data_IF_692157951162
#
_entry.id   IF_692157951162
#
_cell.length_a   1.000
_cell.length_b   1.000
_cell.length_c   1.000
_cell.angle_alpha   90.00
_cell.angle_beta   90.00
_cell.angle_gamma   90.00
#
_symmetry.space_group_name_H-M   'P 1'
#
loop_
_entity.id
_entity.type
_entity.pdbx_description
1 polymer ?
#
# COMPACT_ATOMS: atom_id res chain seq x y z
N UNK A 1 7.45 92.37 -21.83
CA UNK A 1 7.47 91.42 -23.17
C UNK A 1 8.92 90.90 -22.71
N UNK A 2 8.42 89.65 -22.28
CA UNK A 2 8.86 88.76 -23.03
C UNK A 2 9.62 87.70 -22.84
N UNK A 3 10.13 86.29 -22.56
CA UNK A 3 8.88 85.57 -22.75
C UNK A 3 9.67 84.39 -22.72
N UNK A 4 9.54 83.42 -21.46
CA UNK A 4 9.80 82.30 -21.36
C UNK A 4 9.96 81.51 -22.74
N UNK A 5 10.37 80.85 -23.13
CA UNK A 5 10.51 79.83 -24.43
C UNK A 5 11.44 78.74 -24.27
N UNK A 6 11.16 77.68 -23.68
CA UNK A 6 11.43 76.47 -23.99
C UNK A 6 11.60 75.73 -25.33
N UNK A 7 12.70 75.48 -24.95
CA UNK A 7 13.37 74.58 -26.35
C UNK A 7 14.16 73.22 -26.06
N UNK A 8 13.79 71.83 -26.19
CA UNK A 8 13.92 70.82 -25.77
C UNK A 8 15.95 70.53 -26.43
N UNK A 9 16.16 69.25 -25.92
CA UNK A 9 16.97 68.68 -26.60
C UNK A 9 18.43 68.24 -25.94
N UNK A 10 18.95 67.09 -25.71
CA UNK A 10 20.29 66.68 -25.96
C UNK A 10 21.08 66.75 -24.84
N UNK A 11 21.60 66.08 -23.29
CA UNK A 11 22.58 66.03 -23.23
C UNK A 11 23.66 65.67 -23.53
N UNK A 12 25.12 65.96 -23.32
CA UNK A 12 25.99 66.06 -23.47
C UNK A 12 26.67 64.37 -23.58
N UNK A 13 26.57 63.50 -24.49
CA UNK A 13 27.49 62.91 -24.71
C UNK A 13 28.48 62.06 -24.17
N UNK A 14 28.96 61.08 -23.86
CA UNK A 14 29.70 60.36 -23.47
C UNK A 14 30.38 59.80 -24.05
N UNK A 15 31.31 60.38 -25.14
CA UNK A 15 32.33 59.86 -26.27
C UNK A 15 33.49 59.64 -25.82
N UNK A 16 33.75 58.07 -25.28
CA UNK A 16 34.78 57.82 -24.75
C UNK A 16 35.21 57.11 -26.04
N UNK A 17 36.33 56.95 -27.05
CA UNK A 17 37.14 56.58 -28.01
C UNK A 17 37.52 55.25 -27.85
N UNK A 18 36.64 54.39 -28.39
CA UNK A 18 36.58 52.19 -27.68
C UNK A 18 37.56 52.46 -29.20
N UNK A 19 39.05 52.22 -28.31
CA UNK A 19 40.60 51.81 -28.79
C UNK A 19 39.72 50.18 -29.67
N UNK A 20 40.69 49.72 -30.66
CA UNK A 20 40.46 48.43 -31.28
C UNK A 20 40.46 47.62 -30.00
N UNK A 21 39.50 47.04 -29.55
CA UNK A 21 39.37 45.95 -28.59
C UNK A 21 40.11 44.24 -29.50
N UNK A 22 41.14 44.22 -28.95
CA UNK A 22 41.65 43.01 -29.27
C UNK A 22 40.85 41.99 -29.16
N UNK A 23 40.67 40.95 -30.03
CA UNK A 23 39.50 39.70 -30.11
C UNK A 23 40.07 39.08 -28.54
N UNK A 24 39.42 38.94 -27.74
CA UNK A 24 40.09 38.22 -26.14
C UNK A 24 39.91 36.56 -26.60
N UNK A 25 41.11 36.19 -26.81
CA UNK A 25 41.27 34.72 -27.25
C UNK A 25 40.35 33.57 -26.43
N UNK A 26 39.50 33.48 -26.64
CA UNK A 26 37.92 32.53 -25.77
C UNK A 26 38.18 31.13 -25.98
N UNK A 27 39.42 30.63 -27.10
CA UNK A 27 39.66 29.53 -27.42
C UNK A 27 39.96 28.25 -26.00
N UNK A 28 41.37 29.39 -25.42
CA UNK A 28 41.65 28.61 -24.51
C UNK A 28 40.39 28.39 -23.01
N UNK A 29 39.75 29.35 -22.55
CA UNK A 29 38.49 29.40 -21.37
C UNK A 29 37.91 28.59 -21.94
N UNK A 30 37.32 28.26 -23.51
CA UNK A 30 36.09 27.58 -23.87
C UNK A 30 36.66 26.21 -23.60
N UNK A 31 38.01 25.53 -24.14
CA UNK A 31 38.67 24.18 -23.54
C UNK A 31 38.61 23.87 -22.37
N UNK A 32 38.53 24.70 -21.45
CA UNK A 32 38.63 24.28 -19.91
C UNK A 32 37.22 24.25 -19.55
N UNK A 33 36.45 25.23 -20.04
CA UNK A 33 34.68 25.19 -19.66
C UNK A 33 34.11 23.53 -20.36
N UNK A 34 34.71 23.10 -21.50
CA UNK A 34 34.15 22.17 -22.51
C UNK A 34 34.62 20.73 -21.58
N UNK A 35 36.09 20.74 -20.84
CA UNK A 35 36.31 20.01 -20.24
C UNK A 35 35.36 19.41 -19.00
N UNK A 36 35.15 20.74 -18.35
CA UNK A 36 34.43 21.32 -17.00
C UNK A 36 33.16 20.50 -16.91
N UNK A 37 32.82 20.96 -18.27
CA UNK A 37 30.87 20.30 -18.72
C UNK A 37 30.97 18.74 -18.85
N UNK A 38 32.02 18.21 -19.59
CA UNK A 38 32.07 16.89 -19.17
C UNK A 38 32.32 15.91 -18.19
N UNK A 39 33.10 16.91 -17.28
CA UNK A 39 33.13 16.09 -16.01
C UNK A 39 31.68 16.19 -15.21
N UNK A 40 30.88 17.06 -15.34
CA UNK A 40 29.75 17.60 -14.53
C UNK A 40 28.49 16.81 -15.31
N UNK A 41 28.48 16.22 -16.72
CA UNK A 41 27.74 15.26 -17.65
C UNK A 41 28.40 13.94 -16.87
N UNK A 42 29.40 13.55 -16.69
CA UNK A 42 29.33 12.41 -16.28
C UNK A 42 29.44 11.85 -14.66
N UNK A 43 29.38 13.11 -14.05
CA UNK A 43 28.77 13.06 -12.46
C UNK A 43 27.06 13.00 -12.61
N UNK A 44 26.76 13.80 -13.24
CA UNK A 44 25.05 13.54 -13.57
C UNK A 44 24.42 12.54 -14.30
N UNK A 45 25.10 12.10 -14.85
CA UNK A 45 24.96 10.72 -15.40
C UNK A 45 25.21 9.75 -14.46
N UNK A 46 25.99 9.70 -13.35
CA UNK A 46 26.03 8.52 -12.54
C UNK A 46 24.96 8.88 -11.37
N UNK A 47 24.98 10.24 -11.02
CA UNK A 47 23.83 10.36 -9.93
C UNK A 47 22.31 9.80 -10.42
N UNK A 48 22.32 10.54 -11.64
CA UNK A 48 20.98 9.57 -12.49
C UNK A 48 21.02 8.13 -12.46
N UNK A 49 22.27 7.58 -13.01
CA UNK A 49 21.89 6.10 -13.36
C UNK A 49 21.97 5.42 -11.69
N UNK A 50 22.68 6.04 -10.88
CA UNK A 50 22.24 5.27 -9.07
C UNK A 50 20.80 5.79 -8.62
N UNK A 51 20.07 6.94 -8.97
CA UNK A 51 19.03 7.07 -8.58
C UNK A 51 17.83 6.13 -9.19
N UNK A 52 18.25 5.92 -10.75
CA UNK A 52 16.96 5.00 -11.40
C UNK A 52 17.25 3.76 -10.82
N UNK A 53 18.40 3.11 -10.43
CA UNK A 53 18.78 1.73 -9.93
C UNK A 53 18.02 1.84 -8.60
N UNK A 54 18.14 3.32 -7.97
CA UNK A 54 17.30 2.93 -6.43
C UNK A 54 16.15 3.33 -6.71
N UNK A 55 15.39 3.64 -7.60
CA UNK A 55 14.18 3.97 -7.89
C UNK A 55 13.73 2.60 -8.68
N UNK A 56 14.09 1.95 -9.48
CA UNK A 56 13.68 0.38 -9.40
C UNK A 56 13.60 -0.72 -8.20
N UNK A 57 14.55 -0.80 -7.50
CA UNK A 57 14.45 -1.11 -6.53
C UNK A 57 13.21 -0.72 -5.33
N UNK A 58 13.13 0.39 -4.98
CA UNK A 58 12.02 0.57 -3.95
C UNK A 58 10.55 0.44 -4.83
N UNK A 59 10.40 0.49 -6.29
CA UNK A 59 9.40 -0.12 -7.13
C UNK A 59 9.28 -1.50 -7.01
N UNK A 60 10.33 -2.19 -7.24
CA UNK A 60 10.47 -3.69 -6.92
C UNK A 60 10.01 -4.35 -5.39
N UNK A 61 10.47 -3.05 -4.95
CA UNK A 61 9.93 -3.57 -2.93
C UNK A 61 8.48 -3.58 -3.26
N UNK A 62 7.68 -2.32 -3.54
CA UNK A 62 6.09 -1.94 -3.26
C UNK A 62 5.67 -2.90 -4.64
N UNK A 63 6.61 -3.00 -5.27
CA UNK A 63 5.14 -4.62 -6.08
C UNK A 63 5.58 -5.75 -5.44
N UNK A 64 6.41 -6.16 -4.35
CA UNK A 64 6.47 -7.39 -3.24
C UNK A 64 5.63 -7.43 -2.45
N UNK A 65 5.02 -6.47 -1.78
CA UNK A 65 4.97 -5.75 -1.01
C UNK A 65 2.97 -6.16 -0.92
N UNK A 66 2.44 -5.55 -2.56
CA UNK A 66 1.64 -5.92 -2.55
C UNK A 66 0.99 -7.64 -3.39
N UNK A 67 2.46 -8.09 -3.76
CA UNK A 67 1.94 -9.37 -3.77
C UNK A 67 1.95 -10.23 -2.48
N UNK A 68 2.15 -10.08 -1.51
CA UNK A 68 2.61 -10.29 -0.15
C UNK A 68 1.07 -9.91 0.63
N UNK A 69 0.26 -8.94 0.24
CA UNK A 69 -1.17 -8.65 1.02
C UNK A 69 -2.11 -9.51 0.31
N UNK A 70 -1.80 -9.64 -1.07
CA UNK A 70 -2.40 -10.55 -2.22
C UNK A 70 -2.88 -12.10 -1.43
N UNK A 71 -1.59 -12.42 -1.47
CA UNK A 71 -1.28 -13.93 -0.25
C UNK A 71 -2.04 -13.70 0.92
N UNK A 72 -1.27 -12.91 1.62
CA UNK A 72 -2.56 -12.69 2.86
C UNK A 72 -4.14 -12.39 3.28
N UNK A 73 -4.42 -11.69 2.15
CA UNK A 73 -5.64 -12.27 2.30
C UNK A 73 -6.49 -13.40 1.60
N UNK A 74 -5.60 -13.88 0.39
CA UNK A 74 -6.15 -15.64 0.38
C UNK A 74 -6.23 -16.12 1.60
N UNK A 75 -5.07 -16.09 2.08
CA UNK A 75 -5.24 -17.12 3.69
C UNK A 75 -5.82 -16.73 4.54
N UNK A 76 -6.36 -15.37 4.74
CA UNK A 76 -7.25 -15.04 5.34
C UNK A 76 -8.68 -15.36 4.84
N UNK A 77 -8.65 -15.48 3.63
CA UNK A 77 -10.34 -15.83 3.14
C UNK A 77 -10.43 -17.84 3.31
N UNK A 78 -9.12 -17.76 3.17
CA UNK A 78 -8.65 -19.69 3.71
C UNK A 78 -9.36 -20.18 4.98
N UNK A 79 -9.22 -19.52 5.84
CA UNK A 79 -8.95 -19.65 6.95
C UNK A 79 -10.37 -19.00 7.49
N UNK A 80 -11.02 -18.33 6.62
CA UNK A 80 -12.52 -17.76 6.79
C UNK A 80 -13.46 -18.71 6.86
N UNK A 81 -13.03 -19.79 5.48
CA UNK A 81 -13.98 -20.08 4.45
C UNK A 81 -13.82 -21.98 4.85
N UNK A 82 -12.30 -22.07 6.14
CA UNK A 82 -11.99 -23.52 6.06
C UNK A 82 -12.55 -23.27 7.59
N UNK A 83 -13.97 -23.72 8.02
CA UNK A 83 -14.00 -23.99 10.00
C UNK A 83 -12.71 -25.19 10.08
N UNK A 84 -11.60 -23.83 10.75
CA UNK A 84 -11.01 -24.13 11.48
C UNK A 84 -11.24 -25.65 12.32
N UNK A 85 -10.59 -26.82 12.60
CA UNK A 85 -10.88 -27.85 13.34
C UNK A 85 -11.46 -27.38 15.17
N UNK A 86 -11.20 -26.01 15.18
CA UNK A 86 -11.68 -25.79 16.75
C UNK A 86 -12.57 -24.91 16.49
N UNK A 87 -13.43 -24.33 15.17
CA UNK A 87 -14.49 -23.72 15.05
C UNK A 87 -15.49 -24.29 14.14
N UNK A 88 -15.14 -25.58 13.74
CA UNK A 88 -15.87 -27.04 13.59
C UNK A 88 -16.48 -27.19 14.74
N UNK A 89 -15.59 -28.00 15.96
CA UNK A 89 -15.90 -28.56 17.15
C UNK A 89 -17.00 -27.13 17.70
N UNK A 90 -16.71 -26.21 18.08
CA UNK A 90 -17.78 -24.76 18.80
C UNK A 90 -18.81 -25.23 18.10
N UNK A 91 -18.90 -25.20 16.45
CA UNK A 91 -20.58 -25.09 15.89
C UNK A 91 -21.00 -26.56 16.03
N UNK A 92 -20.27 -27.78 16.09
CA UNK A 92 -20.69 -29.00 16.08
C UNK A 92 -21.82 -28.90 17.75
N UNK A 93 -20.77 -28.22 18.86
CA UNK A 93 -20.95 -28.08 20.15
C UNK A 93 -22.48 -27.69 20.52
N UNK A 94 -22.74 -25.85 19.53
CA UNK A 94 -23.13 -25.65 19.37
C UNK A 94 -24.95 -25.87 18.78
N UNK A 95 -24.74 -26.89 17.93
CA UNK A 95 -25.26 -27.79 17.72
C UNK A 95 -26.21 -28.49 18.10
N UNK A 96 -25.78 -29.47 18.79
CA UNK A 96 -26.29 -30.86 19.68
C UNK A 96 -26.34 -30.09 20.94
N UNK A 97 -26.29 -28.68 21.73
CA UNK A 97 -26.89 -28.38 22.53
C UNK A 97 -28.52 -27.70 22.33
N UNK A 98 -28.56 -26.93 20.86
CA UNK A 98 -29.88 -26.46 20.55
C UNK A 98 -30.67 -27.67 20.02
N UNK A 99 -29.65 -28.83 19.58
CA UNK A 99 -30.76 -30.20 19.70
C UNK A 99 -30.79 -30.82 20.92
N UNK A 100 -30.19 -30.64 22.08
CA UNK A 100 -30.84 -31.08 23.42
C UNK A 100 -31.74 -29.94 23.86
N UNK A 101 -31.85 -29.18 23.81
CA UNK A 101 -32.93 -28.08 24.26
C UNK A 101 -34.34 -28.35 23.35
N UNK A 102 -33.98 -28.45 21.90
CA UNK A 102 -35.20 -28.97 21.01
C UNK A 102 -36.03 -30.26 21.38
N UNK A 103 -34.44 -31.32 21.68
CA UNK A 103 -35.19 -32.42 22.13
C UNK A 103 -35.92 -32.64 23.15
N UNK A 104 -35.30 -31.81 24.78
CA UNK A 104 -36.04 -31.71 26.04
C UNK A 104 -37.55 -31.34 25.67
N UNK A 105 -37.33 -30.25 24.99
CA UNK A 105 -38.90 -29.24 24.77
C UNK A 105 -39.88 -30.00 24.12
N UNK A 106 -39.31 -30.85 23.08
CA UNK A 106 -40.33 -31.93 22.37
C UNK A 106 -40.67 -32.76 23.01
N UNK A 107 -39.63 -33.56 24.19
CA UNK A 107 -39.95 -34.62 25.02
C UNK A 107 -41.21 -34.21 26.27
N UNK A 108 -41.20 -33.00 26.41
CA UNK A 108 -42.16 -32.66 27.50
C UNK A 108 -44.02 -32.46 26.46
N UNK A 109 -43.72 -32.31 25.46
CA UNK A 109 -44.89 -32.54 24.72
C UNK A 109 -45.36 -33.63 23.96
N UNK A 110 -44.26 -34.68 24.08
CA UNK A 110 -45.03 -36.32 23.48
C UNK A 110 -45.72 -36.93 24.51
N UNK A 111 -47.13 -36.58 23.96
CA UNK A 111 -48.25 -37.64 24.95
C UNK A 111 -47.94 -38.85 24.77
N UNK A 112 -47.27 -39.58 23.37
CA UNK A 112 -47.23 -41.19 22.79
C UNK A 112 -46.39 -41.98 23.73
N UNK A 113 -46.55 -42.86 24.60
CA UNK A 113 -45.46 -43.77 25.20
C UNK A 113 -44.31 -44.16 24.29
N UNK A 114 -44.46 -44.43 23.25
CA UNK A 114 -43.55 -45.34 22.32
C UNK A 114 -42.33 -43.76 21.92
N UNK A 115 -43.23 -42.90 21.50
CA UNK A 115 -42.46 -41.72 21.46
C UNK A 115 -41.66 -41.05 22.19
N UNK A 116 -42.22 -41.33 23.33
CA UNK A 116 -41.52 -40.69 24.53
C UNK A 116 -40.55 -41.42 25.13
N UNK A 117 -40.27 -42.87 24.25
CA UNK A 117 -39.38 -43.79 25.22
C UNK A 117 -38.05 -43.28 23.72
N UNK A 118 -38.48 -43.10 22.91
CA UNK A 118 -37.24 -42.30 21.26
C UNK A 118 -37.00 -41.29 21.74
N UNK A 119 -37.91 -40.74 22.58
CA UNK A 119 -36.81 -38.96 22.57
C UNK A 119 -36.19 -39.37 23.69
N UNK A 120 -36.35 -40.07 24.76
CA UNK A 120 -35.53 -40.27 26.16
C UNK A 120 -34.23 -40.86 25.52
N UNK A 121 -34.28 -42.12 24.26
CA UNK A 121 -33.09 -42.26 23.96
C UNK A 121 -31.97 -41.36 22.90
N UNK A 122 -32.99 -40.41 22.67
CA UNK A 122 -32.10 -39.42 21.78
C UNK A 122 -31.52 -38.09 22.55
N UNK A 123 -32.50 -37.99 23.66
CA UNK A 123 -31.95 -36.87 24.21
C UNK A 123 -30.46 -37.73 25.16
N UNK A 124 -30.38 -39.18 25.50
CA UNK A 124 -29.10 -39.31 26.05
C UNK A 124 -28.30 -40.13 25.27
N UNK A 125 -28.36 -40.19 23.28
CA UNK A 125 -27.26 -40.02 22.61
C UNK A 125 -26.29 -38.53 22.61
N UNK A 126 -27.66 -37.53 22.56
CA UNK A 126 -26.49 -36.25 22.46
C UNK A 126 -26.55 -35.88 23.86
N UNK A 127 -26.44 -36.58 24.78
CA UNK A 127 -25.82 -36.33 26.16
C UNK A 127 -23.88 -36.96 25.72
N UNK A 128 -24.05 -38.40 25.78
CA UNK A 128 -22.92 -38.77 25.32
C UNK A 128 -22.24 -38.08 24.23
N UNK A 129 -22.88 -37.66 23.24
CA UNK A 129 -22.13 -37.08 22.20
C UNK A 129 -20.83 -36.18 22.98
N UNK A 130 -21.84 -35.01 23.31
CA UNK A 130 -21.21 -33.79 24.17
C UNK A 130 -20.27 -34.05 25.08
N UNK A 131 -20.27 -35.31 25.70
CA UNK A 131 -19.03 -36.08 26.45
C UNK A 131 -18.34 -35.96 25.68
N UNK A 132 -18.45 -37.00 24.82
CA UNK A 132 -16.91 -37.74 23.81
C UNK A 132 -16.57 -36.05 22.92
N UNK A 133 -17.47 -35.25 22.69
CA UNK A 133 -16.97 -34.01 22.37
C UNK A 133 -15.76 -32.76 23.09
N UNK A 134 -16.44 -32.73 24.77
CA UNK A 134 -15.94 -32.68 25.55
C UNK A 134 -14.07 -32.83 26.08
N UNK A 135 -13.90 -34.22 25.72
CA UNK A 135 -12.60 -34.86 25.54
C UNK A 135 -11.60 -34.83 24.36
#
# INVERSE_FOLDING_TARGET
>A
MDGFRKGDGAGPSLEQPAGPRRPLDLSKPALVLGALALVLMAIVFYGLSSNLKGLSEEVRKVGSVQGELAALQAQVEVIRNQPTEGSRKLLVQAMIEDMAQKAAFLGGQIQDQDQARKMAQVQEMLRQIQYDLAR
#
